data_IF_879456884270
#
_entry.id   IF_879456884270
#
_cell.length_a   1.000
_cell.length_b   1.000
_cell.length_c   1.000
_cell.angle_alpha   90.00
_cell.angle_beta   90.00
_cell.angle_gamma   90.00
#
_symmetry.space_group_name_H-M   'P 1'
#
loop_
_entity.id
_entity.type
_entity.pdbx_description
1 polymer ?
#
# COMPACT_ATOMS: atom_id res chain seq x y z
N UNK A 1 16.38 29.86 -36.37
CA UNK A 1 15.47 29.15 -35.64
C UNK A 1 15.50 28.87 -34.45
N UNK A 2 15.05 28.94 -33.01
CA UNK A 2 15.47 28.84 -31.61
C UNK A 2 14.09 27.82 -31.22
N UNK A 3 14.40 27.19 -30.39
CA UNK A 3 13.74 26.59 -29.81
C UNK A 3 13.55 26.45 -28.46
N UNK A 4 12.37 26.49 -27.48
CA UNK A 4 12.57 26.75 -26.27
C UNK A 4 11.45 25.61 -25.59
N UNK A 5 11.31 25.52 -23.99
CA UNK A 5 10.66 24.66 -23.62
C UNK A 5 10.88 23.21 -23.83
N UNK A 6 11.86 22.72 -24.07
CA UNK A 6 12.33 21.63 -24.04
C UNK A 6 13.73 21.67 -24.65
N UNK A 7 14.46 20.57 -24.52
CA UNK A 7 15.80 20.45 -24.93
C UNK A 7 16.13 19.34 -25.34
N UNK A 8 15.20 18.39 -25.58
CA UNK A 8 14.92 17.07 -26.98
C UNK A 8 14.05 17.41 -28.08
N UNK A 9 14.84 17.74 -28.95
CA UNK A 9 13.99 18.14 -30.50
C UNK A 9 15.23 17.96 -31.35
N UNK A 10 14.44 17.59 -32.83
CA UNK A 10 15.41 17.46 -33.54
C UNK A 10 14.89 18.32 -35.13
N UNK A 11 15.57 18.64 -36.03
CA UNK A 11 15.06 19.71 -36.97
C UNK A 11 14.72 19.11 -38.33
N UNK A 12 14.06 19.19 -38.96
CA UNK A 12 13.73 18.45 -40.43
C UNK A 12 13.40 19.18 -41.71
N UNK A 13 14.04 19.16 -41.92
CA UNK A 13 15.63 18.68 -42.46
C UNK A 13 16.49 19.26 -41.19
N UNK A 14 17.85 18.51 -40.88
CA UNK A 14 18.60 19.19 -40.33
C UNK A 14 19.34 20.15 -40.61
N UNK A 15 19.61 21.09 -39.85
CA UNK A 15 20.56 22.45 -40.75
C UNK A 15 22.19 21.62 -41.44
N UNK A 16 22.22 22.43 -42.20
CA UNK A 16 23.55 21.78 -43.34
C UNK A 16 24.64 22.39 -42.76
N UNK A 17 24.45 23.38 -41.94
CA UNK A 17 25.83 24.03 -41.18
C UNK A 17 25.91 23.34 -39.86
N UNK A 18 25.16 22.52 -39.17
CA UNK A 18 24.35 22.53 -37.69
C UNK A 18 25.36 23.17 -36.76
N UNK A 19 24.53 23.93 -37.20
CA UNK A 19 24.60 25.30 -36.35
C UNK A 19 23.27 25.98 -35.93
N UNK A 20 22.27 25.20 -36.64
CA UNK A 20 20.99 25.58 -36.44
C UNK A 20 20.35 27.33 -37.36
N UNK A 21 21.53 27.59 -38.45
CA UNK A 21 21.15 28.00 -39.68
C UNK A 21 20.50 27.39 -40.91
N UNK A 22 19.50 27.93 -41.63
CA UNK A 22 19.10 27.90 -42.28
C UNK A 22 18.73 28.79 -43.76
N UNK A 23 18.79 28.18 -44.95
CA UNK A 23 18.92 28.79 -45.86
C UNK A 23 17.52 29.49 -45.77
N UNK A 24 17.33 31.14 -46.47
CA UNK A 24 16.53 31.86 -46.67
C UNK A 24 15.00 30.92 -47.81
N UNK A 25 14.23 31.22 -46.73
CA UNK A 25 12.90 30.03 -48.05
C UNK A 25 12.89 28.74 -48.09
N UNK A 26 13.96 28.03 -46.57
CA UNK A 26 13.93 26.74 -46.35
C UNK A 26 12.37 26.04 -45.69
N UNK A 27 11.67 25.21 -45.48
CA UNK A 27 10.70 24.68 -44.77
C UNK A 27 11.47 23.49 -43.74
N UNK A 28 11.20 24.09 -42.61
CA UNK A 28 11.73 23.47 -41.77
C UNK A 28 10.78 22.94 -40.50
N UNK A 29 10.32 21.23 -39.98
CA UNK A 29 9.95 21.12 -38.88
C UNK A 29 10.57 20.94 -37.95
N UNK A 30 10.23 21.07 -36.36
CA UNK A 30 10.85 20.75 -35.21
C UNK A 30 10.01 19.25 -35.09
N UNK A 31 10.46 18.18 -34.82
CA UNK A 31 10.08 16.96 -34.23
C UNK A 31 11.01 17.11 -32.17
N UNK A 32 9.54 16.64 -31.57
CA UNK A 32 9.92 16.45 -30.42
C UNK A 32 9.46 15.06 -29.24
N UNK A 33 10.24 14.61 -28.65
CA UNK A 33 9.12 13.40 -27.87
C UNK A 33 8.25 14.08 -27.27
N UNK A 34 7.08 13.99 -26.98
CA UNK A 34 6.03 14.23 -26.21
C UNK A 34 6.39 14.05 -25.03
N UNK A 35 6.75 12.83 -24.16
CA UNK A 35 6.88 12.94 -22.79
C UNK A 35 8.44 12.60 -22.45
N UNK A 36 9.00 12.96 -21.76
CA UNK A 36 10.17 13.22 -21.64
C UNK A 36 10.49 12.72 -20.04
N UNK A 37 11.48 11.33 -19.30
CA UNK A 37 11.93 11.57 -18.46
C UNK A 37 12.76 12.41 -17.95
N UNK A 38 12.54 13.19 -16.85
CA UNK A 38 13.50 14.30 -16.26
C UNK A 38 14.69 13.36 -15.30
N UNK A 39 13.55 12.71 -14.23
CA UNK A 39 14.31 12.11 -13.23
C UNK A 39 13.45 10.53 -13.18
N UNK A 40 14.54 9.34 -13.72
CA UNK A 40 13.79 8.48 -13.73
C UNK A 40 13.06 7.55 -13.02
N UNK A 41 11.72 7.52 -13.21
CA UNK A 41 10.95 7.10 -12.20
C UNK A 41 9.94 8.31 -11.32
N UNK A 42 10.45 9.08 -11.10
CA UNK A 42 9.80 10.39 -10.45
C UNK A 42 9.66 11.31 -11.12
N UNK A 43 10.24 11.96 -11.88
CA UNK A 43 9.79 13.46 -12.67
C UNK A 43 9.62 13.12 -14.16
N UNK A 44 8.87 13.38 -14.72
CA UNK A 44 8.51 13.07 -16.47
C UNK A 44 7.49 14.66 -17.07
N UNK A 45 8.06 15.46 -17.78
CA UNK A 45 7.84 16.37 -18.88
C UNK A 45 6.71 16.00 -19.92
N UNK A 46 5.36 16.88 -20.33
CA UNK A 46 4.68 16.07 -20.86
C UNK A 46 4.74 17.35 -21.69
N UNK A 47 5.15 17.26 -22.84
CA UNK A 47 4.13 18.68 -24.09
C UNK A 47 3.02 18.35 -24.29
N UNK A 48 2.31 19.56 -24.10
CA UNK A 48 0.65 19.76 -24.33
C UNK A 48 0.66 20.51 -25.35
N UNK A 49 1.34 21.55 -25.65
CA UNK A 49 0.93 22.39 -26.78
C UNK A 49 2.73 23.39 -27.17
N UNK A 50 2.32 24.19 -28.43
CA UNK A 50 3.62 24.85 -29.06
C UNK A 50 2.99 26.47 -29.51
N UNK A 51 3.92 27.66 -29.72
CA UNK A 51 3.52 28.22 -30.39
C UNK A 51 4.75 28.57 -31.17
N UNK A 52 4.48 29.71 -32.26
CA UNK A 52 5.24 29.91 -32.96
C UNK A 52 5.41 31.59 -32.91
N UNK A 53 6.39 32.59 -32.77
CA UNK A 53 7.09 33.65 -32.29
C UNK A 53 5.74 34.07 -31.36
N UNK A 54 5.27 33.30 -30.19
CA UNK A 54 4.97 34.12 -29.39
C UNK A 54 3.37 34.51 -29.66
N UNK A 55 3.01 33.97 -30.67
CA UNK A 55 1.40 34.45 -31.62
C UNK A 55 0.63 33.15 -30.67
N UNK A 56 0.12 32.54 -31.21
CA UNK A 56 -1.19 32.30 -31.10
C UNK A 56 -0.22 30.00 -30.39
N UNK A 57 -1.25 29.96 -29.23
CA UNK A 57 -0.63 28.65 -28.49
C UNK A 57 -1.55 27.42 -29.27
N UNK A 58 -0.98 26.57 -30.28
CA UNK A 58 -1.63 25.40 -30.67
C UNK A 58 -1.19 23.89 -29.40
N UNK A 59 -2.86 23.61 -28.86
CA UNK A 59 -2.82 22.48 -28.67
C UNK A 59 -2.48 21.29 -29.10
N UNK A 60 -1.89 20.33 -28.87
CA UNK A 60 -1.02 19.37 -28.83
C UNK A 60 -2.22 17.69 -28.69
N UNK A 61 -2.58 17.78 -29.98
CA UNK A 61 -3.90 16.12 -29.24
C UNK A 61 -3.00 15.05 -28.93
N UNK A 62 -3.77 14.44 -28.20
CA UNK A 62 -3.24 12.97 -27.94
C UNK A 62 -3.38 12.03 -28.58
N UNK A 63 -2.75 11.78 -30.05
CA UNK A 63 -3.31 10.86 -30.87
C UNK A 63 -2.13 9.55 -30.46
N UNK A 64 -2.14 9.43 -29.35
CA UNK A 64 -0.94 7.75 -29.17
C UNK A 64 -0.27 7.69 -29.51
N UNK A 65 0.67 8.47 -30.35
CA UNK A 65 1.73 8.78 -30.80
C UNK A 65 2.65 9.61 -29.64
N UNK A 66 4.29 9.18 -29.89
CA UNK A 66 4.90 9.33 -28.71
C UNK A 66 6.26 10.65 -28.91
N UNK A 67 5.91 11.21 -30.02
CA UNK A 67 6.38 12.19 -30.97
C UNK A 67 5.65 13.18 -31.47
N UNK A 68 5.37 14.64 -31.77
CA UNK A 68 5.22 15.79 -32.77
C UNK A 68 5.96 16.25 -33.27
N UNK A 69 5.49 16.22 -33.80
CA UNK A 69 6.28 17.23 -35.55
C UNK A 69 5.55 18.56 -35.89
N UNK A 70 5.91 19.16 -35.39
CA UNK A 70 5.42 20.98 -36.37
C UNK A 70 4.84 20.85 -37.56
N UNK A 71 3.82 21.66 -38.21
CA UNK A 71 3.77 21.99 -39.16
C UNK A 71 5.19 22.87 -39.77
N UNK A 72 5.23 22.51 -41.01
CA UNK A 72 6.67 23.19 -41.83
C UNK A 72 6.51 24.54 -41.83
N UNK A 73 7.67 25.08 -41.25
CA UNK A 73 7.76 26.62 -41.02
C UNK A 73 8.89 27.11 -41.76
N UNK A 74 8.58 28.44 -42.77
CA UNK A 74 9.41 28.57 -43.61
C UNK A 74 10.29 29.93 -43.39
N UNK A 75 11.18 29.64 -43.14
CA UNK A 75 12.47 30.16 -42.36
C UNK A 75 12.77 31.62 -43.78
N UNK A 76 12.22 32.42 -43.96
CA UNK A 76 12.53 34.09 -44.68
C UNK A 76 13.09 35.05 -43.49
N UNK A 77 12.59 34.89 -42.12
CA UNK A 77 13.29 35.37 -41.21
C UNK A 77 13.35 34.81 -39.84
N UNK A 78 14.22 35.40 -38.80
CA UNK A 78 13.67 34.93 -37.69
C UNK A 78 12.81 33.95 -36.97
N UNK A 79 12.63 33.22 -36.06
CA UNK A 79 10.98 32.28 -35.97
C UNK A 79 11.70 31.60 -34.34
N UNK A 80 10.99 31.76 -33.50
CA UNK A 80 11.12 30.98 -32.17
C UNK A 80 9.91 30.32 -32.07
N UNK A 81 10.23 28.38 -31.72
CA UNK A 81 9.26 28.03 -31.33
C UNK A 81 9.16 28.13 -29.82
N UNK A 82 8.03 28.35 -29.23
CA UNK A 82 8.21 27.44 -27.63
C UNK A 82 6.93 26.70 -27.83
N UNK A 83 7.98 25.20 -26.89
CA UNK A 83 7.10 24.36 -26.50
C UNK A 83 6.22 24.58 -24.63
N UNK A 84 5.04 24.08 -24.69
CA UNK A 84 4.42 23.92 -23.96
C UNK A 84 4.26 22.63 -23.14
N UNK A 85 4.25 22.81 -21.40
CA UNK A 85 5.16 21.46 -21.00
C UNK A 85 4.29 21.47 -19.50
N UNK A 86 3.67 20.61 -19.14
CA UNK A 86 3.73 20.12 -17.47
C UNK A 86 4.31 19.25 -17.04
N UNK A 87 4.47 18.90 -15.97
CA UNK A 87 4.75 18.36 -15.28
C UNK A 87 4.13 17.23 -14.27
N UNK A 88 4.94 15.89 -14.48
CA UNK A 88 3.70 14.75 -13.92
C UNK A 88 4.91 14.21 -12.69
N UNK A 89 4.08 13.85 -11.79
CA UNK A 89 5.26 13.20 -10.56
C UNK A 89 4.63 11.68 -10.59
N UNK A 90 5.86 10.55 -9.83
CA UNK A 90 5.13 9.65 -9.58
C UNK A 90 4.95 9.20 -8.21
N UNK A 91 3.62 9.13 -8.79
CA UNK A 91 3.27 8.27 -7.04
C UNK A 91 3.40 6.46 -7.10
N UNK A 92 3.49 5.92 -6.17
CA UNK A 92 4.30 5.06 -5.88
C UNK A 92 3.35 4.57 -4.17
N UNK A 93 2.68 3.74 -4.32
CA UNK A 93 1.59 3.38 -3.23
C UNK A 93 2.21 1.71 -2.98
N UNK A 94 2.58 1.17 -1.74
CA UNK A 94 3.42 0.44 -1.27
C UNK A 94 2.33 -0.26 -0.14
N UNK A 95 2.86 -1.73 0.16
CA UNK A 95 2.38 -2.28 1.16
C UNK A 95 3.48 -3.08 1.90
N UNK A 96 3.40 -3.63 2.91
CA UNK A 96 3.83 -5.52 3.27
C UNK A 96 2.82 -6.28 2.98
N UNK A 97 1.56 -6.53 3.04
CA UNK A 97 0.57 -7.16 2.46
C UNK A 97 -0.46 -6.62 1.88
N UNK A 98 -1.28 -7.44 1.52
CA UNK A 98 -2.30 -6.99 0.92
C UNK A 98 -2.32 -6.43 -0.71
N UNK A 99 -2.98 -5.66 -1.07
CA UNK A 99 -2.81 -4.96 -2.74
C UNK A 99 -3.24 -3.43 -2.50
N UNK A 100 -2.42 -3.07 -3.45
CA UNK A 100 -2.83 -1.30 -3.12
C UNK A 100 -3.05 -0.83 -4.39
N UNK A 101 -3.90 -0.03 -4.58
CA UNK A 101 -4.26 0.80 -5.55
C UNK A 101 -3.89 1.79 -5.83
N UNK A 102 -3.73 2.79 -7.08
CA UNK A 102 -3.85 4.37 -6.88
C UNK A 102 -1.85 4.73 -7.62
N UNK A 103 -1.22 3.60 -7.74
CA UNK A 103 0.83 4.14 -8.20
C UNK A 103 0.28 4.65 -9.72
N UNK A 104 0.98 5.23 -10.06
CA UNK A 104 0.75 6.01 -11.41
C UNK A 104 1.32 7.21 -11.47
N UNK A 105 1.45 7.66 -12.83
CA UNK A 105 2.20 9.82 -13.11
C UNK A 105 0.72 10.07 -12.86
N UNK A 106 1.15 11.01 -12.30
CA UNK A 106 0.03 12.08 -12.46
C UNK A 106 0.26 13.45 -12.29
N UNK A 107 -0.63 14.50 -13.17
CA UNK A 107 -0.29 15.70 -13.36
C UNK A 107 -0.03 16.42 -11.64
N UNK A 108 0.95 17.30 -11.56
CA UNK A 108 1.45 18.02 -10.44
C UNK A 108 -0.55 19.14 -10.13
N UNK A 109 -1.11 19.28 -8.82
CA UNK A 109 -1.66 19.77 -8.76
C UNK A 109 -3.22 19.01 -8.23
N UNK A 110 -2.98 17.45 -8.67
CA UNK A 110 -4.11 17.11 -8.78
C UNK A 110 -4.86 16.07 -7.45
N UNK A 111 -5.32 15.96 -6.62
CA UNK A 111 -5.69 15.07 -5.69
C UNK A 111 -6.02 13.41 -6.25
N UNK A 112 -5.11 12.74 -5.53
CA UNK A 112 -5.16 11.01 -6.13
C UNK A 112 -5.92 10.20 -5.07
N UNK A 113 -6.80 9.39 -5.17
CA UNK A 113 -8.00 8.46 -4.55
C UNK A 113 -6.84 7.21 -4.51
N UNK A 114 -6.23 6.81 -3.32
CA UNK A 114 -5.48 5.26 -2.90
C UNK A 114 -6.33 4.78 -2.14
N UNK A 115 -5.70 3.44 -2.11
CA UNK A 115 -6.73 2.08 -1.55
C UNK A 115 -5.96 1.47 -1.05
N UNK A 116 -5.92 0.61 0.11
CA UNK A 116 -5.57 -0.90 0.59
C UNK A 116 -6.64 -1.91 0.31
N UNK A 117 -6.64 -3.17 -0.26
CA UNK A 117 -7.45 -4.32 -0.20
C UNK A 117 -6.09 -5.33 0.88
N UNK A 118 -6.43 -4.36 2.10
CA UNK A 118 -5.73 -5.66 2.90
C UNK A 118 -5.79 -7.68 3.04
N UNK A 119 -6.52 -7.30 2.69
CA UNK A 119 -7.52 -9.50 1.96
C UNK A 119 -7.62 -9.60 3.56
N UNK A 120 -7.33 -11.19 3.82
CA UNK A 120 -7.18 -12.22 5.04
C UNK A 120 -6.75 -13.37 4.62
N UNK A 121 -6.23 -14.11 5.48
CA UNK A 121 -5.71 -15.49 5.29
C UNK A 121 -6.81 -16.67 6.45
N UNK A 122 -7.97 -17.04 5.60
CA UNK A 122 -8.89 -17.95 6.61
C UNK A 122 -9.48 -16.97 7.37
N UNK A 123 -8.75 -17.41 8.88
CA UNK A 123 -9.29 -16.77 10.15
C UNK A 123 -8.57 -15.36 10.93
N UNK A 124 -7.18 -15.87 9.84
CA UNK A 124 -6.65 -13.92 10.26
C UNK A 124 -7.11 -12.85 9.35
N UNK A 125 -7.54 -11.97 9.95
CA UNK A 125 -8.28 -10.81 9.15
C UNK A 125 -6.90 -9.90 9.03
N UNK A 126 -6.54 -9.01 8.20
CA UNK A 126 -5.76 -8.31 7.99
C UNK A 126 -6.65 -6.63 8.26
N UNK A 127 -6.33 -6.01 9.23
CA UNK A 127 -6.88 -4.59 9.20
C UNK A 127 -5.81 -3.04 8.84
N UNK A 128 -6.08 -2.70 7.87
CA UNK A 128 -4.98 -1.29 7.93
C UNK A 128 -4.61 -0.62 9.19
N UNK A 129 -3.62 -0.36 9.70
CA UNK A 129 -3.01 -0.09 11.12
C UNK A 129 -2.83 1.28 10.60
N UNK A 130 -2.32 2.08 9.99
CA UNK A 130 -1.41 3.34 9.60
C UNK A 130 -1.24 3.17 7.84
N UNK A 131 -1.40 5.23 7.59
CA UNK A 131 -0.45 5.39 6.24
C UNK A 131 0.34 5.76 6.67
N UNK A 132 1.65 5.95 5.88
CA UNK A 132 2.37 6.54 6.21
C UNK A 132 2.71 7.23 4.86
N UNK A 133 3.75 8.57 5.00
CA UNK A 133 3.70 9.29 3.80
C UNK A 133 3.47 11.13 3.96
N UNK A 134 3.67 11.59 2.81
CA UNK A 134 3.44 13.02 3.00
C UNK A 134 1.97 13.84 3.36
N UNK A 135 1.62 14.25 4.31
CA UNK A 135 0.15 15.02 4.37
C UNK A 135 -0.84 14.23 4.25
N UNK A 136 -1.31 13.02 4.39
CA UNK A 136 -2.35 12.14 3.97
C UNK A 136 -3.64 12.17 4.98
N UNK A 137 -4.43 12.72 4.15
CA UNK A 137 -5.78 12.49 5.12
C UNK A 137 -6.49 11.30 4.77
N UNK A 138 -7.02 10.00 5.41
CA UNK A 138 -7.41 8.99 5.66
C UNK A 138 -8.43 8.49 5.86
N UNK A 139 -9.65 7.58 5.46
CA UNK A 139 -10.45 7.28 6.42
C UNK A 139 -10.65 5.58 5.83
N UNK A 140 -10.09 4.84 7.04
CA UNK A 140 -10.25 3.23 6.91
C UNK A 140 -9.11 2.96 5.56
N UNK A 141 -9.47 2.08 4.83
CA UNK A 141 -8.49 1.35 4.06
C UNK A 141 -8.22 2.02 2.73
N UNK A 142 -8.94 3.56 2.52
CA UNK A 142 -8.51 4.49 1.58
C UNK A 142 -8.00 5.64 1.86
N UNK A 143 -7.17 6.55 1.30
CA UNK A 143 -6.63 7.75 1.09
C UNK A 143 -6.99 9.49 0.43
N UNK A 144 -6.75 10.17 0.37
CA UNK A 144 -6.36 10.86 -0.44
C UNK A 144 -4.72 11.92 -0.62
N UNK A 145 -4.24 11.68 -1.43
CA UNK A 145 -2.78 12.20 -2.14
C UNK A 145 -2.95 13.42 -2.47
N UNK A 146 -2.68 14.69 -2.72
CA UNK A 146 -2.39 15.72 -3.43
C UNK A 146 -0.60 15.88 -3.92
N UNK A 147 -0.84 15.96 -5.17
CA UNK A 147 0.78 15.40 -6.17
C UNK A 147 1.18 17.24 -6.28
N UNK A 148 2.04 17.61 -5.74
CA UNK A 148 2.85 18.62 -5.81
C UNK A 148 4.22 18.04 -5.85
N UNK A 149 4.86 16.77 -5.78
CA UNK A 149 6.34 16.17 -6.37
C UNK A 149 5.86 14.87 -6.21
N UNK A 150 6.99 13.75 -6.39
CA UNK A 150 7.43 12.54 -6.38
C UNK A 150 6.90 12.42 -5.23
N UNK A 151 5.89 11.44 -4.91
CA UNK A 151 5.81 10.74 -3.55
C UNK A 151 6.16 9.27 -3.59
N UNK A 152 5.82 8.94 -2.18
CA UNK A 152 6.23 6.92 -2.16
C UNK A 152 5.11 7.05 -0.76
N UNK A 153 3.89 6.43 -1.12
CA UNK A 153 2.95 6.20 0.34
C UNK A 153 2.95 4.77 0.94
N UNK A 154 3.27 4.31 1.95
CA UNK A 154 3.19 2.83 2.20
C UNK A 154 1.84 3.08 3.19
N UNK A 155 1.13 1.69 2.89
CA UNK A 155 0.21 0.91 4.11
C UNK A 155 0.75 0.03 4.74
N UNK A 156 0.58 0.05 6.20
CA UNK A 156 0.49 -0.69 7.25
C UNK A 156 -0.49 -1.45 8.02
N UNK A 157 -0.36 -2.76 7.65
CA UNK A 157 -1.17 -3.87 7.63
C UNK A 157 -1.06 -4.47 8.63
N UNK A 158 -1.77 -5.10 9.36
CA UNK A 158 -1.47 -5.50 10.84
C UNK A 158 -2.79 -6.74 10.92
N UNK A 159 -1.75 -8.03 11.37
CA UNK A 159 -3.12 -9.04 11.62
C UNK A 159 -3.55 -9.56 12.67
N UNK A 160 -4.63 -9.17 12.74
CA UNK A 160 -5.78 -9.55 13.41
C UNK A 160 -6.82 -11.05 13.86
N UNK A 161 -6.28 -11.40 15.03
CA UNK A 161 -6.01 -12.59 15.46
C UNK A 161 -7.48 -13.15 16.55
N UNK A 162 -8.27 -11.99 16.03
CA UNK A 162 -9.86 -12.20 17.55
C UNK A 162 -10.59 -13.25 17.09
N UNK A 163 -10.57 -13.73 15.93
CA UNK A 163 -11.89 -14.89 15.04
C UNK A 163 -10.72 -16.37 16.14
N UNK A 164 -9.18 -16.13 15.71
CA UNK A 164 -8.44 -17.73 16.07
C UNK A 164 -8.80 -17.78 17.58
N UNK A 165 -8.64 -16.33 18.27
CA UNK A 165 -8.94 -16.38 19.99
C UNK A 165 -9.90 -16.72 19.89
N UNK A 166 -11.44 -16.33 19.46
CA UNK A 166 -12.76 -16.79 19.81
C UNK A 166 -12.38 -18.46 19.29
N UNK A 167 -12.39 -18.98 18.45
CA UNK A 167 -12.44 -20.61 18.15
C UNK A 167 -11.60 -21.07 18.84
N UNK A 168 -10.63 -20.72 19.60
CA UNK A 168 -9.90 -21.53 20.76
C UNK A 168 -10.19 -21.79 22.09
N UNK A 169 -10.57 -20.14 22.53
CA UNK A 169 -10.95 -19.97 23.80
C UNK A 169 -12.31 -19.93 24.46
N UNK A 170 -13.62 -19.86 23.13
CA UNK A 170 -14.79 -20.29 23.55
C UNK A 170 -14.89 -22.11 23.68
N UNK A 171 -14.70 -22.87 23.05
CA UNK A 171 -14.78 -24.79 23.04
C UNK A 171 -14.05 -24.62 24.69
N UNK A 172 -13.03 -24.33 24.86
CA UNK A 172 -12.27 -24.63 26.24
C UNK A 172 -13.04 -23.84 27.95
N UNK A 173 -13.86 -22.61 27.41
CA UNK A 173 -14.78 -22.03 28.45
C UNK A 173 -15.79 -23.03 28.62
N UNK A 174 -16.64 -23.26 27.52
CA UNK A 174 -17.42 -24.10 27.32
C UNK A 174 -17.34 -25.39 28.54
N UNK A 175 -16.06 -26.53 28.02
CA UNK A 175 -15.65 -27.47 28.33
C UNK A 175 -15.28 -27.33 29.84
N UNK A 176 -14.60 -26.33 30.25
CA UNK A 176 -14.80 -25.84 31.80
C UNK A 176 -15.95 -25.64 32.42
N UNK A 177 -17.12 -24.82 31.75
CA UNK A 177 -17.75 -24.88 32.57
C UNK A 177 -18.84 -25.79 32.67
N UNK A 178 -19.12 -27.01 31.90
CA UNK A 178 -19.78 -28.46 31.53
C UNK A 178 -18.89 -28.79 32.99
N UNK A 179 -17.42 -29.26 32.69
CA UNK A 179 -16.93 -30.03 34.06
C UNK A 179 -17.13 -29.50 35.45
N UNK A 180 -17.10 -28.20 35.50
CA UNK A 180 -17.85 -27.61 36.28
C UNK A 180 -18.69 -27.85 37.28
N UNK A 181 -20.27 -27.53 36.33
CA UNK A 181 -21.06 -28.39 36.67
C UNK A 181 -21.64 -29.33 36.96
N UNK A 182 -20.73 -30.45 36.55
CA UNK A 182 -20.98 -32.06 36.95
C UNK A 182 -20.00 -31.88 37.94
N UNK A 183 -19.45 -30.73 38.29
CA UNK A 183 -18.31 -31.42 40.01
C UNK A 183 -19.22 -30.34 40.81
N UNK A 184 -19.69 -29.50 40.55
CA UNK A 184 -20.96 -29.11 41.90
C UNK A 184 -22.18 -30.17 42.46
N UNK A 185 -22.17 -30.80 41.24
CA UNK A 185 -23.20 -31.84 41.45
C UNK A 185 -22.93 -32.98 42.13
N UNK A 186 -21.62 -32.85 42.35
CA UNK A 186 -20.92 -34.32 43.14
C UNK A 186 -20.78 -33.88 44.69
N UNK A 187 -20.24 -32.79 45.01
CA UNK A 187 -19.84 -32.50 46.44
C UNK A 187 -20.73 -32.54 47.15
N UNK A 188 -20.78 -32.72 48.60
CA UNK A 188 -22.04 -32.51 49.74
C UNK A 188 -21.68 -31.29 50.61
N UNK A 189 -22.36 -30.66 50.87
CA UNK A 189 -21.87 -28.79 51.64
C UNK A 189 -20.58 -29.27 52.47
N UNK A 190 -19.80 -28.86 52.73
CA UNK A 190 -18.37 -28.71 53.13
C UNK A 190 -18.58 -26.86 54.08
N UNK A 191 -18.92 -26.95 55.34
CA UNK A 191 -19.10 -25.73 55.97
C UNK A 191 -17.20 -25.63 56.45
N UNK A 192 -17.06 -24.32 55.96
CA UNK A 192 -15.41 -23.98 55.94
C UNK A 192 -15.56 -22.88 57.06
N UNK A 193 -14.52 -22.63 57.86
CA UNK A 193 -14.44 -21.59 58.84
C UNK A 193 -13.60 -20.63 57.98
N UNK A 194 -14.21 -19.60 57.66
CA UNK A 194 -14.17 -18.13 57.43
C UNK A 194 -12.74 -17.18 57.83
N UNK A 195 -11.08 -17.64 56.98
CA UNK A 195 -9.88 -16.85 57.52
C UNK A 195 -10.32 -15.60 56.47
N UNK A 196 -10.16 -14.32 57.50
CA UNK A 196 -10.30 -12.87 57.01
C UNK A 196 -9.92 -13.03 55.69
N UNK A 197 -10.88 -12.28 54.48
CA UNK A 197 -10.42 -12.41 53.07
C UNK A 197 -9.91 -10.84 52.68
N UNK A 198 -9.93 -10.22 54.07
CA UNK A 198 -9.39 -8.55 53.56
C UNK A 198 -7.95 -8.68 53.04
N UNK A 199 -7.17 -9.71 53.69
CA UNK A 199 -5.74 -9.64 53.98
C UNK A 199 -4.95 -10.41 52.48
N UNK A 200 -5.84 -11.35 51.90
CA UNK A 200 -5.61 -11.84 50.73
C UNK A 200 -5.85 -10.62 49.20
N UNK A 201 -7.00 -10.07 49.44
CA UNK A 201 -7.31 -9.07 48.53
C UNK A 201 -5.98 -8.16 48.22
N UNK A 202 -5.66 -7.95 49.31
CA UNK A 202 -4.61 -5.98 49.36
C UNK A 202 -3.20 -6.83 48.62
N UNK A 203 -2.89 -7.93 49.11
CA UNK A 203 -1.78 -8.57 48.44
C UNK A 203 -1.70 -9.29 46.94
N UNK A 204 -3.01 -9.04 46.17
CA UNK A 204 -3.32 -9.47 45.19
C UNK A 204 -3.53 -8.01 44.73
N UNK A 205 -3.99 -7.00 44.91
CA UNK A 205 -4.15 -5.93 44.11
C UNK A 205 -2.54 -5.14 43.93
N UNK A 206 -1.51 -5.06 45.11
CA UNK A 206 -0.51 -4.73 45.14
C UNK A 206 0.39 -5.60 43.83
N UNK A 207 0.16 -6.80 43.21
CA UNK A 207 1.20 -7.69 42.91
C UNK A 207 0.74 -7.59 41.10
N UNK A 208 -0.70 -6.91 41.05
CA UNK A 208 -1.75 -6.35 39.57
C UNK A 208 -1.09 -5.48 39.27
N UNK A 209 -0.86 -3.98 39.91
CA UNK A 209 -0.26 -3.45 39.43
C UNK A 209 0.92 -2.94 38.86
N UNK A 210 1.89 -3.84 39.88
CA UNK A 210 3.20 -3.75 38.98
C UNK A 210 3.54 -4.49 37.89
N UNK A 211 2.43 -5.27 37.05
CA UNK A 211 2.86 -5.95 36.15
C UNK A 211 2.23 -5.13 34.31
N UNK A 212 1.31 -4.16 35.05
CA UNK A 212 1.50 -3.18 33.69
C UNK A 212 2.58 -2.75 33.18
N UNK A 213 3.44 -3.16 32.29
CA UNK A 213 4.19 -2.85 31.53
C UNK A 213 5.76 -3.43 31.09
N UNK A 214 5.43 -4.78 30.21
CA UNK A 214 6.76 -4.43 29.28
C UNK A 214 6.11 -6.00 28.05
N UNK A 215 5.98 -5.59 27.04
CA UNK A 215 5.59 -6.36 26.22
C UNK A 215 7.34 -6.89 25.52
N UNK A 216 7.81 -7.95 26.25
CA UNK A 216 8.94 -8.01 25.75
C UNK A 216 9.14 -9.13 24.22
N UNK A 217 9.97 -8.26 23.48
CA UNK A 217 10.46 -8.86 21.70
C UNK A 217 10.56 -10.50 21.92
N UNK A 218 9.38 -11.57 21.49
CA UNK A 218 9.97 -12.99 21.49
C UNK A 218 8.45 -13.28 21.83
N UNK A 219 7.22 -12.84 22.56
CA UNK A 219 6.24 -13.37 22.59
C UNK A 219 5.62 -14.28 21.47
N UNK A 220 4.99 -13.92 20.71
CA UNK A 220 4.80 -13.90 19.37
C UNK A 220 5.44 -15.52 18.99
N UNK A 221 6.64 -15.95 18.78
CA UNK A 221 7.39 -16.74 18.56
C UNK A 221 6.98 -17.94 19.30
N UNK A 222 6.78 -17.14 21.21
CA UNK A 222 6.97 -18.89 21.80
C UNK A 222 5.30 -18.55 21.78
N UNK A 223 4.35 -17.85 21.08
CA UNK A 223 3.11 -18.14 21.88
C UNK A 223 2.53 -18.79 19.90
N UNK A 224 3.34 -18.79 19.13
CA UNK A 224 3.38 -19.50 17.65
C UNK A 224 3.83 -20.88 18.42
N UNK A 225 4.59 -21.41 18.79
CA UNK A 225 5.09 -22.60 19.41
C UNK A 225 4.23 -23.64 20.03
N UNK A 226 3.75 -22.83 20.77
CA UNK A 226 2.95 -23.13 21.76
C UNK A 226 1.27 -23.38 20.77
N UNK A 227 0.65 -22.23 20.12
CA UNK A 227 -0.24 -22.57 19.25
C UNK A 227 -0.24 -23.73 18.56
N UNK A 228 1.23 -24.08 17.74
CA UNK A 228 1.28 -24.94 16.59
C UNK A 228 1.31 -26.11 17.60
N UNK A 229 2.09 -26.53 18.80
CA UNK A 229 2.03 -27.69 19.47
C UNK A 229 0.44 -28.13 20.18
N UNK A 230 -0.59 -27.23 20.79
CA UNK A 230 -1.96 -27.16 20.60
C UNK A 230 -2.88 -27.80 19.66
N UNK A 231 -2.52 -27.10 18.40
CA UNK A 231 -2.92 -27.67 17.19
C UNK A 231 -3.03 -29.31 16.57
N UNK A 232 -1.82 -29.55 16.56
CA UNK A 232 -1.15 -30.80 16.12
C UNK A 232 -1.85 -31.68 17.22
N UNK A 233 -1.51 -31.59 18.79
CA UNK A 233 -2.42 -31.98 19.89
C UNK A 233 -4.06 -32.18 19.33
N UNK A 234 -4.72 -31.10 19.07
CA UNK A 234 -6.03 -31.38 18.90
C UNK A 234 -6.42 -31.93 17.89
N UNK A 235 -5.61 -31.84 16.48
CA UNK A 235 -5.95 -32.31 14.94
C UNK A 235 -5.88 -34.18 15.83
N UNK A 236 -5.02 -34.79 16.50
CA UNK A 236 -4.27 -35.98 16.73
C UNK A 236 -5.65 -36.41 17.34
N UNK A 237 -6.40 -35.84 18.64
CA UNK A 237 -7.51 -36.14 19.25
C UNK A 237 -8.63 -36.13 18.33
N UNK A 238 -8.76 -35.35 17.16
CA UNK A 238 -10.38 -34.79 16.18
C UNK A 238 -9.83 -36.19 15.13
N UNK A 239 -8.70 -36.63 14.75
CA UNK A 239 -8.13 -37.90 14.13
C UNK A 239 -9.02 -39.16 15.02
N UNK A 240 -8.62 -39.26 16.40
CA UNK A 240 -8.67 -40.63 17.15
C UNK A 240 -10.52 -40.75 17.55
N UNK A 241 -10.97 -39.83 17.36
CA UNK A 241 -12.30 -39.67 17.84
C UNK A 241 -13.24 -39.47 16.77
N UNK A 242 -12.47 -39.72 15.44
CA UNK A 242 -13.66 -40.09 13.94
C UNK A 242 -14.10 -38.50 13.51
N UNK A 243 -13.96 -37.47 14.39
CA UNK A 243 -14.59 -36.40 13.91
C UNK A 243 -14.38 -35.89 12.89
N UNK A 244 -12.84 -36.13 12.35
CA UNK A 244 -12.53 -36.01 11.02
C UNK A 244 -11.84 -37.24 10.18
N UNK A 245 -12.14 -37.21 8.90
CA UNK A 245 -11.99 -37.89 7.72
C UNK A 245 -10.31 -38.06 7.71
N UNK A 246 -9.52 -38.98 6.99
CA UNK A 246 -8.31 -39.10 7.02
C UNK A 246 -7.49 -38.05 6.29
N UNK A 247 -8.30 -38.29 5.04
CA UNK A 247 -7.79 -37.36 3.85
C UNK A 247 -8.09 -35.62 4.61
N UNK A 248 -9.34 -35.87 5.66
CA UNK A 248 -9.01 -34.08 5.59
C UNK A 248 -7.66 -33.46 6.77
N UNK A 249 -7.67 -34.35 8.11
CA UNK A 249 -6.97 -34.54 8.86
C UNK A 249 -4.93 -34.28 7.84
N UNK A 250 -4.77 -35.16 6.73
CA UNK A 250 -3.43 -34.93 6.39
C UNK A 250 -3.17 -33.92 5.52
N UNK A 251 -4.30 -32.72 4.84
CA UNK A 251 -4.44 -32.14 4.26
C UNK A 251 -4.05 -30.51 5.69
N UNK A 252 -4.23 -30.79 6.57
CA UNK A 252 -4.62 -29.63 7.56
C UNK A 252 -2.96 -29.85 7.79
N UNK A 253 -2.30 -31.41 8.54
CA UNK A 253 -0.89 -31.48 8.87
C UNK A 253 -0.40 -31.18 7.99
N UNK A 254 0.14 -30.85 7.12
CA UNK A 254 1.02 -30.66 6.23
C UNK A 254 1.29 -28.70 5.90
N UNK A 255 0.22 -28.39 6.53
CA UNK A 255 0.05 -26.76 6.99
C UNK A 255 0.62 -26.27 7.89
N UNK A 256 1.26 -27.20 9.14
CA UNK A 256 1.07 -26.57 10.34
C UNK A 256 2.26 -28.23 10.78
#
# INVERSE_FOLDING_TARGET
LSVEGTNDYSFLPSSPTNDNWFDSGTSVSVNVQKTTEIEPNKVRQEITGWSLDKSEFWEIEDDGSTSFTTPPIVLNEYHQIDFFTEYQYKLNVISDSGETTGSGWYEQGVTVPIGIDAGGDGLILNSLSEWEGADITYDGNTAQVFIDGPITVSAKVEKNYSLLIGMIVIPILIIGFIGFKKFKNRAPPVIVEEKPVERIVEKVIERVETAEKKYEDGYDKKLADYLSEQIQTKLDEMKSSEIISDSKYSKIKEKY
#
